data_IF_016274883665
#
_entry.id   IF_016274883665
#
_cell.length_a   1.000
_cell.length_b   1.000
_cell.length_c   1.000
_cell.angle_alpha   90.00
_cell.angle_beta   90.00
_cell.angle_gamma   90.00
#
_symmetry.space_group_name_H-M   'P 1'
#
loop_
_entity.id
_entity.type
_entity.pdbx_description
1 polymer ?
#
# COMPACT_ATOMS: atom_id res chain seq x y z
N UNK A 1 -16.42 -17.81 -24.45
CA UNK A 1 -16.19 -18.65 -23.15
C UNK A 1 -16.64 -17.75 -22.21
N UNK A 2 -17.39 -17.92 -21.90
CA UNK A 2 -17.85 -17.32 -20.36
C UNK A 2 -16.23 -17.34 -19.39
N UNK A 3 -16.22 -16.16 -19.09
CA UNK A 3 -14.98 -16.05 -18.33
C UNK A 3 -15.52 -16.55 -16.85
N UNK A 4 -13.97 -16.88 -16.26
CA UNK A 4 -14.83 -17.65 -14.51
C UNK A 4 -15.01 -16.75 -13.48
N UNK A 5 -15.58 -16.85 -12.87
CA UNK A 5 -16.42 -15.77 -11.84
C UNK A 5 -15.12 -15.61 -10.81
N UNK A 6 -14.27 -16.73 -10.93
CA UNK A 6 -12.93 -16.16 -9.94
C UNK A 6 -11.63 -17.01 -10.46
N UNK A 7 -10.87 -15.57 -11.24
CA UNK A 7 -9.50 -15.83 -12.08
C UNK A 7 -8.52 -16.18 -10.57
N UNK A 8 -8.20 -17.08 -9.82
CA UNK A 8 -7.17 -17.63 -8.75
C UNK A 8 -6.03 -17.17 -8.97
N UNK A 9 -4.94 -17.03 -10.60
CA UNK A 9 -4.19 -16.59 -10.81
C UNK A 9 -4.20 -15.01 -10.48
N UNK A 10 -4.99 -14.25 -10.60
CA UNK A 10 -5.06 -12.57 -10.20
C UNK A 10 -5.27 -12.62 -8.60
N UNK A 11 -5.75 -13.70 -7.77
CA UNK A 11 -5.67 -13.38 -6.47
C UNK A 11 -4.48 -12.90 -5.35
N UNK A 12 -2.90 -13.28 -5.89
CA UNK A 12 -2.01 -12.98 -5.23
C UNK A 12 -1.58 -11.39 -5.39
N UNK A 13 -1.96 -10.74 -6.80
CA UNK A 13 -2.47 -9.70 -7.14
C UNK A 13 -2.94 -8.89 -6.41
N UNK A 14 -4.23 -9.03 -6.46
CA UNK A 14 -5.27 -8.18 -5.57
C UNK A 14 -4.75 -8.15 -4.24
N UNK A 15 -4.35 -9.24 -3.69
CA UNK A 15 -3.82 -9.18 -2.11
C UNK A 15 -2.95 -8.40 -2.30
N UNK A 16 -1.70 -8.12 -2.84
CA UNK A 16 -0.87 -6.93 -2.93
C UNK A 16 -1.36 -5.82 -2.96
N UNK A 17 -2.36 -5.55 -3.78
CA UNK A 17 -2.88 -4.16 -4.09
C UNK A 17 -3.77 -3.81 -2.73
N UNK A 18 -4.35 -5.12 -2.10
CA UNK A 18 -4.86 -4.57 -0.78
C UNK A 18 -4.21 -4.27 0.07
N UNK A 19 -2.95 -4.81 -0.19
CA UNK A 19 -2.09 -4.83 1.64
C UNK A 19 -1.11 -3.50 1.05
N UNK A 20 -1.09 -2.68 -0.32
CA UNK A 20 -0.46 -1.54 -0.49
C UNK A 20 -1.48 -0.38 -0.02
N UNK A 21 -2.89 -0.64 -0.53
CA UNK A 21 -3.76 0.18 -0.20
C UNK A 21 -4.32 0.62 1.32
N UNK A 22 -3.51 -0.36 2.79
CA UNK A 22 -3.30 -0.41 4.16
C UNK A 22 -2.30 0.26 4.83
N UNK A 23 -1.13 0.28 4.37
CA UNK A 23 0.03 0.91 4.55
C UNK A 23 0.13 2.05 5.72
N UNK A 24 -0.62 3.07 5.03
CA UNK A 24 -0.70 4.44 6.16
C UNK A 24 -1.57 3.76 7.33
N UNK A 25 -2.19 3.04 7.37
CA UNK A 25 -3.18 2.63 8.63
C UNK A 25 -1.98 2.30 10.07
N UNK A 26 -1.27 1.32 9.18
CA UNK A 26 -0.10 1.06 10.23
C UNK A 26 0.82 2.05 10.60
N UNK A 27 1.20 2.67 9.58
CA UNK A 27 2.83 3.34 9.46
C UNK A 27 2.19 4.19 10.17
N UNK A 28 1.33 5.30 10.10
CA UNK A 28 0.62 6.59 10.80
C UNK A 28 0.17 6.49 12.31
N UNK A 29 -0.33 5.29 12.61
CA UNK A 29 -1.17 5.05 13.68
C UNK A 29 -0.07 5.60 15.14
N UNK A 30 0.77 5.83 15.31
CA UNK A 30 1.69 5.90 16.31
C UNK A 30 1.83 7.51 16.67
N UNK A 31 1.84 8.07 15.45
CA UNK A 31 1.74 9.51 14.96
C UNK A 31 0.46 9.70 15.22
N UNK A 32 -0.56 9.58 14.67
CA UNK A 32 -1.69 9.86 14.85
C UNK A 32 -2.14 9.81 16.53
N UNK A 33 -2.26 8.45 16.85
CA UNK A 33 -2.62 8.43 18.81
C UNK A 33 -1.85 9.45 19.53
N UNK A 34 -0.50 9.96 19.02
CA UNK A 34 0.19 10.74 20.04
C UNK A 34 -0.42 12.08 20.31
N UNK A 35 -0.98 12.56 19.05
CA UNK A 35 -1.84 13.68 18.40
C UNK A 35 -3.19 14.00 19.02
N UNK A 36 -3.56 12.83 18.78
CA UNK A 36 -5.15 12.53 19.48
C UNK A 36 -5.80 13.36 20.83
N UNK A 37 -6.90 14.13 20.29
CA UNK A 37 -7.16 14.86 21.64
C UNK A 37 -8.15 13.16 22.85
N UNK A 38 -8.27 12.32 22.34
CA UNK A 38 -8.97 11.45 23.06
C UNK A 38 -8.25 10.45 22.75
N UNK A 39 -7.02 9.45 23.13
CA UNK A 39 -6.30 8.61 22.86
C UNK A 39 -6.63 7.31 23.79
N UNK A 40 -7.97 6.81 23.97
CA UNK A 40 -8.38 6.15 24.77
C UNK A 40 -9.65 5.99 23.73
N UNK A 41 -10.01 7.06 22.74
CA UNK A 41 -10.84 6.23 21.90
C UNK A 41 -10.58 5.77 20.58
N UNK A 42 -8.84 5.94 20.67
CA UNK A 42 -7.76 5.53 19.44
C UNK A 42 -8.14 3.96 18.87
N UNK A 43 -9.07 2.70 19.47
CA UNK A 43 -9.27 1.52 19.05
C UNK A 43 -10.64 1.78 18.20
N UNK A 44 -11.57 2.55 18.54
CA UNK A 44 -13.01 2.83 18.06
C UNK A 44 -12.29 3.65 16.28
N UNK A 45 -11.31 4.18 16.42
CA UNK A 45 -11.49 5.40 15.39
C UNK A 45 -10.72 4.32 14.13
N UNK A 46 -9.58 3.56 14.91
CA UNK A 46 -8.79 2.54 13.47
C UNK A 46 -9.85 1.13 13.10
N UNK A 47 -10.96 0.99 14.21
CA UNK A 47 -11.81 -0.21 13.93
C UNK A 47 -13.00 1.06 12.35
N UNK A 48 -13.29 1.78 12.88
CA UNK A 48 -13.83 2.65 11.72
C UNK A 48 -13.36 2.85 10.33
N UNK A 49 -12.22 3.25 10.41
CA UNK A 49 -11.36 3.78 9.86
C UNK A 49 -11.44 2.70 8.32
N UNK A 50 -10.91 1.83 9.16
CA UNK A 50 -10.55 -0.06 8.87
C UNK A 50 -12.36 0.23 7.55
N UNK A 51 -13.18 -0.11 8.62
CA UNK A 51 -14.66 -0.71 8.08
C UNK A 51 -14.67 0.64 6.57
N UNK A 52 -14.66 2.02 7.00
CA UNK A 52 -14.92 2.98 5.83
C UNK A 52 -13.76 2.83 4.77
N UNK A 53 -12.37 2.85 4.54
CA UNK A 53 -11.38 2.65 3.38
C UNK A 53 -11.99 0.74 2.96
N UNK A 54 -12.26 -0.04 4.00
CA UNK A 54 -12.18 -1.14 3.19
C UNK A 54 -14.01 -1.40 2.42
N UNK A 55 -15.08 -0.58 2.63
CA UNK A 55 -16.45 -0.32 2.32
C UNK A 55 -16.13 0.00 0.74
N UNK A 56 -15.22 1.34 0.84
CA UNK A 56 -15.37 1.89 -0.30
C UNK A 56 -14.22 1.55 -1.20
N UNK A 57 -13.20 0.73 -0.74
CA UNK A 57 -12.25 -0.08 -2.16
C UNK A 57 -13.58 -1.17 -2.62
N UNK A 58 -14.09 -1.67 -1.81
CA UNK A 58 -15.34 -3.02 -1.99
C UNK A 58 -16.02 -1.90 -3.01
N UNK A 59 -16.73 -1.32 -2.86
CA UNK A 59 -17.36 -0.34 -3.69
C UNK A 59 -17.10 0.09 -5.38
N UNK A 60 -16.01 0.47 -5.06
CA UNK A 60 -15.57 0.83 -6.35
C UNK A 60 -14.86 -0.43 -7.22
N UNK A 61 -14.19 -1.42 -5.98
CA UNK A 61 -14.13 -2.83 -6.80
C UNK A 61 -15.33 -4.01 -8.00
N UNK A 62 -16.44 -3.27 -6.86
CA UNK A 62 -17.76 -4.42 -7.25
C UNK A 62 -18.23 -3.10 -8.73
N UNK A 63 -18.76 -1.83 -8.45
CA UNK A 63 -18.75 -1.05 -9.32
C UNK A 63 -17.85 -1.31 -10.49
N UNK A 64 -16.74 -1.32 -10.70
CA UNK A 64 -15.65 -1.62 -12.06
C UNK A 64 -15.90 -2.25 -12.35
N UNK A 65 -15.82 -3.97 -12.08
CA UNK A 65 -16.29 -5.22 -12.33
C UNK A 65 -17.57 -5.39 -13.29
N UNK A 66 -18.91 -5.03 -12.33
CA UNK A 66 -20.06 -4.46 -13.08
C UNK A 66 -20.15 -3.88 -14.52
N UNK A 67 -19.51 -2.77 -14.58
CA UNK A 67 -19.51 -1.73 -15.38
C UNK A 67 -18.62 -2.22 -17.08
N UNK A 68 -17.40 -2.85 -16.30
CA UNK A 68 -16.56 -3.43 -17.81
C UNK A 68 -16.50 -4.93 -17.93
N UNK A 69 -16.73 -5.61 -16.97
CA UNK A 69 -16.60 -7.29 -17.12
C UNK A 69 -18.07 -7.68 -17.40
N UNK A 70 -19.03 -7.11 -16.61
CA UNK A 70 -20.65 -7.57 -16.90
C UNK A 70 -21.10 -7.21 -17.98
N UNK A 71 -20.90 -5.38 -18.17
CA UNK A 71 -21.77 -4.88 -18.84
C UNK A 71 -20.61 -4.73 -20.81
N UNK A 72 -19.47 -4.86 -20.42
CA UNK A 72 -19.01 -4.62 -21.55
C UNK A 72 -18.21 -5.38 -22.34
N UNK A 73 -18.44 -6.85 -21.48
CA UNK A 73 -17.15 -8.27 -21.92
C UNK A 73 -15.90 -7.69 -22.11
N UNK A 74 -15.33 -6.43 -21.26
CA UNK A 74 -13.69 -6.33 -21.26
C UNK A 74 -12.87 -6.52 -20.43
N UNK A 75 -11.67 -6.83 -20.22
CA UNK A 75 -10.46 -6.25 -19.02
C UNK A 75 -10.45 -5.15 -18.80
N UNK A 76 -10.25 -5.26 -17.38
CA UNK A 76 -10.24 -3.58 -16.62
C UNK A 76 -8.58 -3.83 -17.12
N UNK A 77 -8.01 -2.37 -17.37
CA UNK A 77 -6.21 -1.86 -17.87
C UNK A 77 -5.67 -2.17 -16.18
N UNK A 78 -4.64 -2.03 -16.19
CA UNK A 78 -3.45 -1.59 -14.84
C UNK A 78 -4.05 -0.58 -14.21
N UNK A 79 -4.55 0.12 -14.95
CA UNK A 79 -5.38 1.52 -14.35
C UNK A 79 -7.13 1.34 -15.09
N UNK A 80 -7.85 1.90 -13.91
CA UNK A 80 -9.08 1.96 -14.20
C UNK A 80 -9.54 3.44 -15.27
N UNK A 81 -8.57 4.26 -14.92
CA UNK A 81 -8.83 5.49 -16.01
C UNK A 81 -8.24 4.90 -17.17
N UNK A 82 -7.23 3.99 -17.54
CA UNK A 82 -7.29 3.67 -18.55
C UNK A 82 -8.29 3.18 -19.79
N UNK A 83 -9.03 2.33 -19.11
CA UNK A 83 -10.20 1.40 -19.40
C UNK A 83 -11.63 2.44 -19.87
N UNK A 84 -11.33 4.03 -19.46
CA UNK A 84 -12.77 4.31 -19.88
C UNK A 84 -12.31 5.02 -21.41
N UNK A 85 -13.12 5.37 -22.49
CA UNK A 85 -13.57 6.24 -23.56
C UNK A 85 -13.16 7.77 -23.17
N UNK A 86 -12.62 8.47 -23.82
CA UNK A 86 -12.00 9.41 -23.98
C UNK A 86 -13.09 10.99 -24.43
N UNK A 87 -14.22 10.66 -22.92
CA UNK A 87 -15.14 11.67 -23.26
C UNK A 87 -14.63 12.91 -21.77
N UNK A 88 -15.37 14.12 -22.81
CA UNK A 88 -14.88 15.50 -21.40
C UNK A 88 -15.17 14.88 -20.29
N UNK A 89 -15.95 14.52 -19.61
CA UNK A 89 -16.23 14.28 -18.26
C UNK A 89 -14.57 13.10 -17.40
N UNK A 90 -14.44 12.22 -18.60
CA UNK A 90 -13.53 11.30 -18.61
C UNK A 90 -12.15 12.37 -18.11
N UNK A 91 -11.84 13.28 -19.12
CA UNK A 91 -11.07 14.10 -19.08
C UNK A 91 -10.60 15.26 -17.96
N UNK A 92 -11.99 15.52 -17.54
CA UNK A 92 -12.13 16.24 -16.23
C UNK A 92 -11.62 15.67 -15.14
N UNK A 93 -12.60 14.28 -14.68
CA UNK A 93 -12.30 13.15 -14.09
C UNK A 93 -10.30 13.34 -13.53
N UNK A 94 -9.79 12.95 -14.84
CA UNK A 94 -8.23 12.69 -14.74
C UNK A 94 -7.51 13.92 -14.69
N UNK A 95 -7.73 15.18 -15.43
CA UNK A 95 -7.23 16.17 -14.46
C UNK A 95 -7.33 16.74 -13.34
N UNK A 96 -8.97 16.61 -12.58
CA UNK A 96 -8.72 16.33 -11.38
C UNK A 96 -8.13 15.55 -10.44
N UNK A 97 -7.94 14.28 -10.76
CA UNK A 97 -6.72 13.13 -10.48
C UNK A 97 -5.24 13.67 -10.23
N UNK A 98 -4.95 13.90 -11.31
CA UNK A 98 -3.54 14.84 -11.51
C UNK A 98 -3.27 16.01 -10.55
N UNK A 99 -4.38 16.54 -10.64
CA UNK A 99 -4.18 17.88 -9.53
C UNK A 99 -4.21 17.49 -8.29
N UNK A 100 -5.16 16.34 -7.74
CA UNK A 100 -4.98 15.84 -6.57
C UNK A 100 -3.00 14.73 -6.19
N UNK A 101 -2.58 14.64 -7.18
CA UNK A 101 -1.28 13.60 -7.01
C UNK A 101 -0.70 14.90 -6.74
N UNK A 102 -0.23 16.13 -7.69
CA UNK A 102 0.41 16.88 -7.42
C UNK A 102 0.64 17.42 -6.15
N UNK A 103 -0.71 17.86 -5.86
CA UNK A 103 -0.76 18.19 -4.54
C UNK A 103 -0.15 17.49 -3.09
N UNK A 104 -0.64 16.05 -3.73
CA UNK A 104 -0.09 15.19 -2.34
C UNK A 104 1.50 14.79 -2.77
N UNK A 105 2.27 14.23 -3.93
CA UNK A 105 3.49 14.23 -3.86
C UNK A 105 4.05 15.14 -2.89
N UNK A 106 4.42 15.97 -2.96
CA UNK A 106 4.91 17.01 -1.50
C UNK A 106 5.11 16.39 -0.41
N UNK A 107 3.84 16.36 -0.07
CA UNK A 107 3.40 15.85 1.48
C UNK A 107 4.23 14.28 1.10
N UNK A 108 4.09 13.59 0.57
CA UNK A 108 4.37 11.77 0.83
C UNK A 108 6.10 12.44 0.69
N UNK A 109 6.91 12.34 -0.38
CA UNK A 109 7.85 13.26 -0.22
C UNK A 109 8.76 13.62 0.56
N UNK A 110 8.18 14.50 1.42
CA UNK A 110 8.31 15.47 2.93
C UNK A 110 8.73 14.33 3.70
N UNK A 111 7.78 13.47 3.67
CA UNK A 111 7.86 12.57 5.04
C UNK A 111 9.31 11.70 4.77
N UNK A 112 9.23 11.03 3.22
CA UNK A 112 10.32 10.15 3.24
C UNK A 112 11.71 11.03 3.54
N UNK A 113 12.05 12.08 2.92
CA UNK A 113 13.04 13.15 2.95
C UNK A 113 13.63 13.13 4.67
N UNK A 114 12.44 13.32 5.25
CA UNK A 114 12.88 13.91 6.81
C UNK A 114 13.08 12.27 7.29
N UNK A 115 12.37 11.08 6.95
CA UNK A 115 13.21 9.80 7.48
C UNK A 115 14.76 9.38 7.44
N UNK A 116 14.47 9.36 5.68
CA UNK A 116 16.25 9.62 5.61
C UNK A 116 17.61 9.93 6.07
N UNK A 117 16.76 11.52 5.67
CA UNK A 117 17.56 12.50 6.63
C UNK A 117 18.49 12.44 7.94
N UNK A 118 16.93 12.17 8.83
CA UNK A 118 16.98 12.05 10.48
C UNK A 118 17.71 10.60 11.11
N UNK A 119 17.81 9.46 10.01
CA UNK A 119 18.06 8.37 10.10
C UNK A 119 19.67 8.18 9.76
N UNK A 120 19.83 8.48 8.25
CA UNK A 120 21.10 8.08 7.70
C UNK A 120 22.14 9.39 7.30
N UNK A 121 21.51 10.55 7.45
CA UNK A 121 21.99 11.76 7.53
C UNK A 121 22.24 13.16 8.07
N UNK A 122 22.10 12.64 9.47
CA UNK A 122 21.74 13.75 10.75
C UNK A 122 22.70 15.11 10.71
N UNK A 123 23.60 14.83 10.39
CA UNK A 123 24.77 15.91 10.52
C UNK A 123 25.08 15.81 8.58
N UNK A 124 24.69 15.90 7.87
CA UNK A 124 25.08 16.08 6.49
C UNK A 124 24.55 17.41 6.15
N UNK A 125 25.63 17.68 5.32
CA UNK A 125 25.72 19.49 4.73
C UNK A 125 24.32 19.24 3.78
N UNK A 126 23.77 21.13 3.56
CA UNK A 126 22.41 21.20 2.74
C UNK A 126 22.58 20.54 1.39
N UNK A 127 23.86 21.00 0.82
CA UNK A 127 24.43 19.92 -0.65
C UNK A 127 24.03 18.63 -0.71
N UNK A 128 24.49 18.01 0.28
CA UNK A 128 23.73 16.54 0.34
C UNK A 128 22.69 15.92 0.38
N UNK A 129 21.82 17.04 1.19
CA UNK A 129 20.56 16.68 1.35
C UNK A 129 19.63 17.35 0.11
N UNK A 130 20.11 18.02 -0.58
CA UNK A 130 19.58 18.63 -1.56
C UNK A 130 19.82 17.47 -2.92
N UNK A 131 21.05 17.18 -3.30
CA UNK A 131 21.17 15.75 -3.94
C UNK A 131 20.76 14.69 -4.05
N UNK A 132 20.44 13.79 -2.25
CA UNK A 132 20.04 12.96 -1.66
C UNK A 132 18.41 13.36 -2.43
N UNK A 133 17.48 14.67 -2.23
CA UNK A 133 16.21 14.65 -2.80
C UNK A 133 16.03 14.67 -3.89
N UNK A 134 16.83 15.14 -4.57
CA UNK A 134 17.00 15.55 -6.51
C UNK A 134 17.03 13.57 -6.90
N UNK A 135 18.21 12.97 -6.33
CA UNK A 135 18.26 11.46 -7.02
C UNK A 135 16.72 10.74 -6.73
N UNK A 136 16.46 11.26 -5.21
CA UNK A 136 14.85 10.33 -5.17
C UNK A 136 13.61 10.88 -6.27
N UNK A 137 13.72 11.78 -6.09
CA UNK A 137 12.31 12.51 -6.91
C UNK A 137 12.88 11.82 -8.72
N UNK A 138 14.31 11.95 -8.94
CA UNK A 138 14.18 11.36 -10.55
C UNK A 138 14.36 9.98 -10.61
N UNK A 139 14.30 9.28 -9.56
CA UNK A 139 14.16 7.85 -9.36
C UNK A 139 12.98 7.51 -9.20
N UNK A 140 12.18 8.43 -8.59
CA UNK A 140 10.56 7.81 -8.91
C UNK A 140 10.12 8.04 -10.18
N UNK A 141 10.36 9.41 -10.65
CA UNK A 141 10.30 9.51 -12.52
C UNK A 141 10.61 8.70 -13.27
N UNK A 142 12.23 7.90 -13.05
CA UNK A 142 12.59 7.05 -14.24
C UNK A 142 11.76 5.65 -13.97
N UNK A 143 11.04 5.25 -12.46
CA UNK A 143 10.03 4.26 -12.72
C UNK A 143 8.96 4.67 -12.68
N UNK A 144 8.29 5.57 -13.03
CA UNK A 144 7.18 6.14 -13.74
C UNK A 144 7.34 6.09 -15.61
N UNK A 145 8.26 5.90 -15.63
CA UNK A 145 8.60 6.35 -17.23
C UNK A 145 8.65 4.25 -17.23
N UNK A 146 10.03 3.34 -17.01
CA UNK A 146 9.87 2.35 -17.22
C UNK A 146 9.07 1.17 -16.37
N UNK A 147 8.22 1.49 -15.77
CA UNK A 147 7.03 0.62 -15.47
C UNK A 147 5.83 0.62 -16.03
N UNK A 148 5.59 -0.58 -17.22
CA UNK A 148 4.49 -0.15 -18.27
C UNK A 148 3.03 -1.17 -17.22
N UNK A 149 3.16 -1.47 -16.11
CA UNK A 149 2.32 -2.00 -15.91
C UNK A 149 1.68 -1.41 -14.04
N UNK A 150 1.63 -0.11 -14.05
CA UNK A 150 1.20 0.44 -12.57
C UNK A 150 1.19 -0.69 -11.36
N UNK A 151 -0.27 -1.13 -11.63
CA UNK A 151 -0.93 -2.09 -10.97
C UNK A 151 -0.11 -3.17 -10.21
N UNK A 152 0.85 -3.98 -11.33
CA UNK A 152 1.56 -4.89 -10.91
C UNK A 152 2.66 -4.27 -10.09
N UNK A 153 3.21 -3.49 -10.16
CA UNK A 153 4.17 -2.83 -9.75
C UNK A 153 4.06 -2.45 -8.10
N UNK A 154 2.27 -2.04 -7.72
CA UNK A 154 1.78 -1.48 -6.57
C UNK A 154 1.30 -2.77 -5.86
N UNK A 155 1.17 -3.53 -6.55
CA UNK A 155 1.16 -5.52 -5.71
C UNK A 155 2.35 -5.63 -5.81
N UNK A 156 3.31 -5.43 -6.19
CA UNK A 156 4.63 -6.32 -5.63
C UNK A 156 5.38 -5.34 -4.03
N UNK A 157 4.92 -3.58 -4.18
CA UNK A 157 5.37 -2.76 -3.59
C UNK A 157 4.58 -3.41 -2.23
N UNK A 158 3.24 -3.58 -2.38
CA UNK A 158 2.37 -4.69 -1.41
C UNK A 158 2.75 -5.32 -1.17
N UNK A 159 2.92 -6.40 -1.25
CA UNK A 159 3.38 -7.74 -1.29
C UNK A 159 5.06 -7.91 -0.35
N UNK A 160 5.63 -6.82 -1.17
CA UNK A 160 7.35 -6.77 -0.19
C UNK A 160 7.35 -6.03 1.08
N UNK A 161 7.41 -4.53 0.73
CA UNK A 161 7.21 -3.53 1.21
C UNK A 161 6.11 -3.65 2.46
N UNK A 162 5.13 -3.51 2.45
CA UNK A 162 4.45 -3.05 3.08
C UNK A 162 3.59 -4.23 3.80
N UNK A 163 3.77 -5.40 3.67
CA UNK A 163 3.51 -7.04 4.23
C UNK A 163 5.01 -7.02 5.18
N UNK A 164 6.02 -6.42 4.90
CA UNK A 164 7.08 -5.96 6.10
C UNK A 164 6.97 -5.05 6.97
N UNK A 165 6.28 -3.73 6.67
CA UNK A 165 6.01 -2.71 7.53
C UNK A 165 4.85 -3.53 8.91
N UNK A 166 3.89 -4.11 7.97
CA UNK A 166 2.52 -3.96 8.29
C UNK A 166 2.29 -5.42 8.94
N UNK A 167 2.63 -6.55 8.50
CA UNK A 167 2.79 -7.78 9.17
C UNK A 167 3.92 -8.15 10.09
N UNK A 168 5.19 -8.08 9.44
CA UNK A 168 6.75 -8.86 9.97
C UNK A 168 6.91 -7.85 10.64
N UNK A 169 7.37 -6.54 10.92
CA UNK A 169 8.18 -5.99 11.75
C UNK A 169 7.49 -5.53 12.99
N UNK A 170 6.16 -5.19 12.85
CA UNK A 170 5.45 -5.12 14.40
C UNK A 170 5.48 -6.04 15.21
N UNK A 171 5.17 -7.15 14.82
CA UNK A 171 4.86 -8.57 15.61
C UNK A 171 6.51 -9.09 15.64
N UNK A 172 6.84 -9.20 15.36
CA UNK A 172 8.46 -9.60 15.32
C UNK A 172 8.85 -8.25 16.25
N UNK A 173 9.19 -7.17 16.51
CA UNK A 173 8.99 -5.90 17.52
C UNK A 173 8.39 -6.28 19.05
N UNK A 174 6.99 -6.74 18.99
CA UNK A 174 6.41 -7.52 20.00
C UNK A 174 7.10 -8.48 20.39
N UNK A 175 7.29 -10.11 19.63
CA UNK A 175 7.59 -10.52 20.28
C UNK A 175 9.15 -11.06 20.56
N UNK A 176 9.83 -9.74 20.24
CA UNK A 176 11.18 -9.31 20.91
C UNK A 176 10.96 -8.69 22.26
N UNK A 177 9.98 -8.06 22.30
CA UNK A 177 9.78 -6.92 23.56
C UNK A 177 9.56 -7.66 25.09
N UNK A 178 8.65 -8.77 23.89
CA UNK A 178 8.26 -9.92 25.33
C UNK A 178 9.46 -11.19 25.40
N UNK A 179 10.37 -11.20 24.74
CA UNK A 179 11.70 -12.30 25.19
C UNK A 179 12.05 -11.34 26.19
N UNK A 180 12.43 -10.20 26.02
CA UNK A 180 13.37 -9.30 26.95
C UNK A 180 12.59 -9.16 28.45
N UNK A 181 11.48 -9.91 28.62
CA UNK A 181 10.76 -9.37 29.96
C UNK A 181 9.92 -8.17 29.69
N UNK A 182 10.01 -6.96 28.37
CA UNK A 182 9.24 -5.69 28.97
C UNK A 182 7.81 -5.81 28.88
N UNK A 183 7.48 -7.23 28.28
CA UNK A 183 6.00 -7.21 27.59
C UNK A 183 5.54 -8.54 28.30
N UNK A 184 4.80 -8.75 29.05
CA UNK A 184 4.03 -9.98 29.21
C UNK A 184 2.91 -10.42 28.27
N UNK A 185 2.70 -11.10 27.35
CA UNK A 185 2.35 -11.49 26.22
C UNK A 185 1.75 -13.07 26.53
N UNK A 186 0.44 -13.30 26.41
CA UNK A 186 -0.53 -14.64 26.77
C UNK A 186 0.19 -15.56 25.86
N UNK A 187 0.01 -16.63 26.15
CA UNK A 187 0.07 -18.02 24.84
C UNK A 187 -0.67 -17.72 23.92
N UNK A 188 -1.62 -16.98 23.43
CA UNK A 188 -2.53 -17.39 22.61
C UNK A 188 -2.32 -15.49 21.78
N UNK A 189 -1.75 -14.87 21.99
CA UNK A 189 -1.08 -13.29 21.65
C UNK A 189 -0.15 -13.59 20.46
N UNK A 190 0.92 -14.90 21.79
CA UNK A 190 1.91 -14.99 20.82
C UNK A 190 2.21 -15.94 19.86
N UNK A 191 1.26 -16.71 19.96
CA UNK A 191 0.86 -17.52 18.74
C UNK A 191 0.23 -16.74 17.30
N UNK A 192 -0.83 -15.22 17.71
CA UNK A 192 -1.36 -14.74 16.78
C UNK A 192 -0.39 -14.04 15.88
N UNK A 193 0.65 -13.41 17.01
CA UNK A 193 2.34 -12.97 16.21
C UNK A 193 2.41 -13.42 15.09
N UNK A 194 2.73 -14.85 15.32
CA UNK A 194 3.58 -16.10 14.88
C UNK A 194 2.70 -16.30 13.55
N UNK A 195 1.78 -16.45 13.60
CA UNK A 195 0.18 -16.77 12.53
C UNK A 195 0.71 -15.82 11.75
N UNK A 196 0.50 -14.19 12.12
CA UNK A 196 0.13 -13.13 11.37
C UNK A 196 1.36 -12.90 10.11
N UNK A 197 2.82 -13.27 10.88
CA UNK A 197 4.08 -12.82 10.32
C UNK A 197 4.74 -13.82 9.49
N UNK A 198 4.44 -15.12 10.10
CA UNK A 198 4.18 -16.33 8.87
C UNK A 198 3.26 -16.30 8.02
N UNK A 199 1.85 -15.91 7.81
CA UNK A 199 1.05 -16.45 7.02
C UNK A 199 1.04 -15.27 6.13
N UNK A 200 0.68 -14.12 6.38
CA UNK A 200 0.14 -12.94 5.78
C UNK A 200 1.25 -12.28 5.84
N UNK A 201 2.74 -12.02 6.48
CA UNK A 201 3.59 -11.31 6.57
C UNK A 201 4.99 -12.09 5.07
N UNK A 202 4.71 -13.33 5.48
CA UNK A 202 5.87 -14.17 4.41
C UNK A 202 5.29 -14.81 3.17
N UNK A 203 4.45 -16.07 3.69
CA UNK A 203 3.75 -16.61 2.81
C UNK A 203 2.65 -15.76 1.44
N UNK A 204 1.74 -15.26 2.28
CA UNK A 204 1.12 -14.41 1.39
C UNK A 204 1.91 -13.15 1.03
N UNK A 205 2.93 -12.45 1.42
CA UNK A 205 4.00 -11.11 0.73
C UNK A 205 4.68 -11.94 -0.44
N UNK A 206 5.15 -13.14 -0.12
CA UNK A 206 6.13 -13.84 -1.08
C UNK A 206 5.51 -14.11 -2.32
N UNK A 207 4.35 -14.69 -2.19
CA UNK A 207 3.52 -15.00 -3.09
C UNK A 207 2.71 -13.97 -4.16
N UNK A 208 3.02 -12.65 -3.57
CA UNK A 208 2.21 -11.63 -4.02
C UNK A 208 2.90 -11.27 -5.12
N UNK A 209 4.73 -10.79 -3.97
CA UNK A 209 5.33 -10.43 -4.81
C UNK A 209 5.59 -11.21 -6.17
N UNK A 210 6.08 -12.21 -5.82
CA UNK A 210 6.38 -13.12 -7.10
C UNK A 210 5.70 -13.19 -8.08
N UNK A 211 4.59 -13.74 -8.11
CA UNK A 211 3.26 -13.13 -9.15
C UNK A 211 3.22 -12.09 -9.69
N UNK A 212 3.34 -10.71 -9.33
CA UNK A 212 3.00 -9.61 -9.41
C UNK A 212 4.72 -9.28 -10.44
N UNK A 213 5.49 -9.63 -9.77
CA UNK A 213 6.91 -9.23 -10.31
C UNK A 213 7.05 -10.09 -11.61
N UNK A 214 6.54 -11.25 -11.90
CA UNK A 214 5.92 -12.04 -12.96
C UNK A 214 5.51 -11.40 -14.02
N UNK A 215 4.94 -11.17 -13.63
CA UNK A 215 3.46 -10.29 -14.85
C UNK A 215 3.70 -8.73 -15.23
N UNK A 216 4.93 -8.14 -14.39
CA UNK A 216 5.87 -7.11 -15.11
C UNK A 216 6.44 -7.15 -15.66
N UNK A 217 7.64 -8.01 -15.84
CA UNK A 217 8.45 -8.59 -17.09
C UNK A 217 7.86 -9.68 -17.84
N UNK A 218 6.58 -9.73 -17.93
CA UNK A 218 6.10 -11.00 -18.91
C UNK A 218 5.45 -9.90 -20.24
#
# INVERSE_FOLDING_TARGET
MAEPAVRWESVPVAMGLAVFCNEGMVVLTPSVHAVMCFPKRFPRAVIAMTVYFTANYLLIGVAGDFLFSYLRDAVVASEVTLSFHLTLVHRVAVCLYIFQLLLSFPLVTFTVFASIEQSWLPDAPLTARRVLRAVLVLSAGAVAVLVPRFGDFIAAAGGLANSLGIYILPNLAILKAASLGELQLSAPRRLACWLITGVFGVAAGALATGVSVKHLFS
#
